data_IF_979901348281
#
_entry.id   IF_979901348281
#
_cell.length_a   1.000
_cell.length_b   1.000
_cell.length_c   1.000
_cell.angle_alpha   90.00
_cell.angle_beta   90.00
_cell.angle_gamma   90.00
#
_symmetry.space_group_name_H-M   'P 1'
#
loop_
_entity.id
_entity.type
_entity.pdbx_description
1 polymer ?
#
# COMPACT_ATOMS: atom_id res chain seq x y z
N UNK A 1 -29.30 17.96 14.06
CA UNK A 1 -29.42 17.33 15.03
C UNK A 1 -27.70 16.58 14.77
N UNK A 2 -26.68 17.14 15.33
CA UNK A 2 -25.52 16.28 15.57
C UNK A 2 -25.66 14.95 15.72
N UNK A 3 -25.35 14.14 15.03
CA UNK A 3 -25.11 13.00 15.55
C UNK A 3 -24.01 12.34 16.71
N UNK A 4 -23.88 12.00 17.35
CA UNK A 4 -22.31 11.89 18.33
C UNK A 4 -21.38 11.83 17.68
N UNK A 5 -20.46 12.42 17.29
CA UNK A 5 -19.12 11.29 16.93
C UNK A 5 -18.99 10.61 17.81
N UNK A 6 -19.29 8.72 17.58
CA UNK A 6 -18.56 7.96 18.47
C UNK A 6 -17.49 7.97 18.70
N UNK A 7 -17.10 8.11 19.94
CA UNK A 7 -15.48 8.28 20.62
C UNK A 7 -14.74 6.66 20.13
N UNK A 8 -15.25 5.85 19.91
CA UNK A 8 -14.66 4.83 19.00
C UNK A 8 -13.93 5.28 17.93
N UNK A 9 -14.64 5.92 16.72
CA UNK A 9 -14.14 6.41 15.93
C UNK A 9 -12.54 7.28 15.78
N UNK A 10 -11.83 6.87 14.74
CA UNK A 10 -10.66 7.87 14.81
C UNK A 10 -11.15 9.24 14.73
N UNK A 11 -11.82 9.79 13.73
CA UNK A 11 -12.04 11.29 14.01
C UNK A 11 -12.90 11.24 14.98
N UNK A 12 -13.70 11.08 15.99
CA UNK A 12 -14.00 10.99 17.20
C UNK A 12 -13.04 11.29 18.22
N UNK A 13 -12.40 10.55 18.35
CA UNK A 13 -10.96 10.72 19.29
C UNK A 13 -10.28 11.39 19.03
N UNK A 14 -9.97 11.77 17.93
CA UNK A 14 -9.18 12.90 17.60
C UNK A 14 -9.77 14.46 18.02
N UNK A 15 -11.18 14.54 17.50
CA UNK A 15 -12.01 15.73 18.03
C UNK A 15 -11.55 15.96 19.27
N UNK A 16 -12.03 15.25 20.05
CA UNK A 16 -12.08 14.73 22.14
C UNK A 16 -11.11 15.25 22.24
N UNK A 17 -9.78 15.02 21.92
CA UNK A 17 -8.59 15.46 22.05
C UNK A 17 -8.03 16.86 21.47
N UNK A 18 -8.58 17.18 20.29
CA UNK A 18 -8.59 18.79 20.12
C UNK A 18 -9.21 19.90 20.99
N UNK A 19 -10.56 19.39 21.38
CA UNK A 19 -11.09 20.14 22.27
C UNK A 19 -10.20 20.09 24.02
N UNK A 20 -9.73 19.30 24.46
CA UNK A 20 -9.01 19.60 25.64
C UNK A 20 -7.85 20.60 25.52
N UNK A 21 -7.18 20.72 24.59
CA UNK A 21 -6.43 20.97 24.19
C UNK A 21 -6.19 22.85 23.63
N UNK A 22 -5.50 23.31 24.63
CA UNK A 22 -5.44 25.10 23.80
C UNK A 22 -4.89 25.18 22.71
N UNK A 23 -5.58 26.09 21.54
CA UNK A 23 -4.86 26.06 20.14
C UNK A 23 -3.49 26.49 20.16
N UNK A 24 -2.71 27.30 20.86
CA UNK A 24 -1.45 27.62 21.10
C UNK A 24 -0.60 26.24 21.79
N UNK A 25 -1.26 25.46 22.24
CA UNK A 25 -0.28 24.04 22.58
C UNK A 25 0.33 23.65 21.33
N UNK A 26 1.95 23.19 21.99
CA UNK A 26 2.49 22.34 20.81
C UNK A 26 1.79 21.52 19.93
N UNK A 27 1.18 20.30 21.59
CA UNK A 27 0.52 19.38 21.02
C UNK A 27 -0.74 19.23 20.03
N UNK A 28 -1.02 20.62 20.40
CA UNK A 28 -2.81 21.01 19.64
C UNK A 28 -2.49 21.21 18.14
N UNK A 29 -1.06 21.49 18.17
CA UNK A 29 -0.65 22.19 16.74
C UNK A 29 -0.33 20.85 15.70
N UNK A 30 0.70 19.99 16.50
CA UNK A 30 1.03 18.54 16.18
C UNK A 30 -0.15 17.35 16.04
N UNK A 31 -1.18 17.74 16.69
CA UNK A 31 -2.46 16.79 16.60
C UNK A 31 -3.18 17.15 14.94
N UNK A 32 -3.21 18.34 14.99
CA UNK A 32 -4.05 19.39 13.92
C UNK A 32 -3.37 19.03 12.58
N UNK A 33 -1.66 19.41 12.85
CA UNK A 33 -1.17 18.74 11.30
C UNK A 33 -1.38 17.43 11.09
N UNK A 34 -1.38 16.39 12.05
CA UNK A 34 -1.68 15.43 11.51
C UNK A 34 -2.95 14.94 11.01
N UNK A 35 -4.15 15.48 11.36
CA UNK A 35 -5.05 15.45 11.00
C UNK A 35 -4.96 16.24 8.95
N UNK A 36 -4.71 17.39 9.33
CA UNK A 36 -4.74 18.13 7.88
C UNK A 36 -3.81 17.45 6.67
N UNK A 37 -2.37 16.20 7.09
CA UNK A 37 -1.67 15.85 6.51
C UNK A 37 -2.22 14.40 5.84
N UNK A 38 -3.43 14.14 6.58
CA UNK A 38 -4.22 12.94 6.16
C UNK A 38 -4.61 13.30 5.17
N UNK A 39 -5.18 14.54 4.82
CA UNK A 39 -5.99 15.07 3.12
C UNK A 39 -5.35 15.42 1.98
N UNK A 40 -3.79 15.55 2.51
CA UNK A 40 -3.02 16.11 1.43
C UNK A 40 -2.83 15.18 0.27
N UNK A 41 -2.75 14.08 0.69
CA UNK A 41 -2.48 12.47 -0.65
C UNK A 41 -3.76 13.36 -1.53
N UNK A 42 -5.06 13.19 -1.04
CA UNK A 42 -5.60 13.55 -1.76
C UNK A 42 -5.56 14.51 -2.91
N UNK A 43 -5.17 15.91 -2.86
CA UNK A 43 -5.46 16.92 -3.66
C UNK A 43 -4.25 16.28 -4.50
N UNK A 44 -3.28 15.86 -3.95
CA UNK A 44 -1.80 15.13 -4.97
C UNK A 44 -2.63 14.10 -5.97
N UNK A 45 -3.39 13.14 -5.66
CA UNK A 45 -3.85 11.79 -6.56
C UNK A 45 -5.13 12.31 -7.23
N UNK A 46 -5.64 14.08 -6.81
CA UNK A 46 -6.57 14.59 -8.17
C UNK A 46 -5.98 15.01 -9.37
N UNK A 47 -4.72 15.70 -8.88
CA UNK A 47 -3.83 16.40 -9.90
C UNK A 47 -3.54 15.08 -10.95
N UNK A 48 -3.38 14.04 -10.08
CA UNK A 48 -2.29 13.15 -11.19
C UNK A 48 -3.66 11.66 -11.51
N UNK A 49 -4.53 12.31 -11.34
CA UNK A 49 -5.61 11.70 -12.09
C UNK A 49 -6.55 12.53 -13.31
N UNK A 50 -6.32 13.92 -12.96
CA UNK A 50 -6.37 15.46 -14.06
C UNK A 50 -4.93 14.87 -15.41
N UNK A 51 -4.07 14.72 -15.05
CA UNK A 51 -2.81 14.68 -15.52
C UNK A 51 -3.20 13.18 -16.27
N UNK A 52 -3.59 12.10 -15.84
CA UNK A 52 -3.41 10.89 -16.69
C UNK A 52 -4.79 11.18 -17.58
N UNK A 53 -6.19 11.44 -17.15
CA UNK A 53 -8.04 11.75 -17.48
C UNK A 53 -6.70 12.65 -19.07
N UNK A 54 -6.34 13.89 -19.24
CA UNK A 54 -6.01 14.85 -20.26
C UNK A 54 -5.06 14.13 -20.71
N UNK A 55 -3.87 12.94 -20.33
CA UNK A 55 -2.74 12.56 -21.23
C UNK A 55 -1.28 13.27 -21.12
N UNK A 56 -1.61 14.46 -20.43
CA UNK A 56 -0.91 15.50 -20.20
C UNK A 56 0.72 15.07 -19.96
N UNK A 57 1.16 14.22 -19.41
CA UNK A 57 2.15 13.63 -19.38
C UNK A 57 3.08 13.19 -20.65
N UNK A 58 2.20 12.66 -21.74
CA UNK A 58 2.97 12.34 -23.25
C UNK A 58 3.09 13.45 -23.78
N UNK A 59 2.25 15.09 -23.44
CA UNK A 59 3.21 16.22 -23.93
C UNK A 59 4.26 16.83 -23.58
N UNK A 60 4.31 16.18 -22.51
CA UNK A 60 5.83 16.82 -21.42
C UNK A 60 6.55 15.80 -21.55
N UNK A 61 6.46 14.86 -22.67
CA UNK A 61 7.21 13.39 -23.25
C UNK A 61 7.37 12.65 -22.36
N UNK A 62 6.94 12.17 -21.72
CA UNK A 62 6.79 10.78 -20.62
C UNK A 62 5.82 9.87 -21.32
N UNK A 63 6.72 8.59 -21.39
CA UNK A 63 5.86 7.23 -22.38
C UNK A 63 4.67 7.00 -20.82
N UNK A 64 4.56 7.31 -19.72
CA UNK A 64 3.71 7.06 -18.30
C UNK A 64 3.89 8.06 -17.39
N UNK A 65 2.52 7.89 -16.99
CA UNK A 65 2.66 8.97 -15.90
C UNK A 65 3.48 8.45 -14.69
N UNK A 66 3.92 6.84 -14.39
CA UNK A 66 4.92 6.74 -13.62
C UNK A 66 5.85 7.15 -13.74
N UNK A 67 6.31 7.26 -15.32
CA UNK A 67 8.00 8.03 -15.47
C UNK A 67 7.84 9.64 -14.90
N UNK A 68 6.99 10.01 -15.36
CA UNK A 68 6.51 11.70 -14.94
C UNK A 68 6.75 11.78 -13.09
N UNK A 69 5.64 10.75 -12.44
CA UNK A 69 5.89 10.95 -11.39
C UNK A 69 7.26 10.50 -10.28
N UNK A 70 7.92 9.70 -11.10
CA UNK A 70 9.50 9.30 -10.85
C UNK A 70 10.81 10.16 -11.02
N UNK A 71 10.58 11.05 -12.23
CA UNK A 71 11.34 11.66 -12.52
C UNK A 71 11.32 13.02 -11.88
N UNK A 72 9.91 13.38 -11.89
CA UNK A 72 9.73 15.03 -11.59
C UNK A 72 8.91 15.18 -10.13
N UNK A 73 8.61 14.20 -9.66
CA UNK A 73 7.40 14.47 -8.33
C UNK A 73 8.48 13.41 -7.19
N UNK A 74 9.29 12.86 -7.83
CA UNK A 74 10.46 11.88 -6.31
C UNK A 74 9.51 10.46 -5.55
N UNK A 75 8.15 10.57 -7.04
CA UNK A 75 7.36 9.51 -6.26
C UNK A 75 7.57 7.91 -6.99
N UNK A 76 7.37 7.29 -5.95
CA UNK A 76 7.56 5.61 -6.71
C UNK A 76 6.45 4.97 -7.24
N UNK A 77 6.56 4.53 -8.51
CA UNK A 77 5.45 3.49 -9.01
C UNK A 77 4.87 3.41 -8.44
N UNK A 78 5.41 2.54 -7.20
CA UNK A 78 4.24 1.46 -6.32
C UNK A 78 3.54 3.01 -5.44
N UNK A 79 3.71 4.32 -4.78
CA UNK A 79 2.83 4.83 -4.23
C UNK A 79 2.24 5.65 -5.45
N UNK A 80 2.39 6.25 -6.72
CA UNK A 80 1.62 6.58 -7.68
C UNK A 80 0.12 6.25 -8.07
N UNK A 81 0.68 4.82 -7.93
CA UNK A 81 -0.28 3.33 -8.51
C UNK A 81 -1.24 3.42 -7.15
N UNK A 82 -0.82 3.76 -6.21
CA UNK A 82 -1.81 3.93 -4.78
C UNK A 82 -2.93 5.13 -4.32
N UNK A 83 -1.71 6.30 -5.24
CA UNK A 83 -2.85 7.57 -4.75
C UNK A 83 -3.95 7.42 -6.14
N UNK A 84 -3.15 6.92 -7.66
CA UNK A 84 -4.58 6.95 -8.55
C UNK A 84 -5.60 5.66 -8.31
N UNK A 85 -5.58 4.65 -7.80
CA UNK A 85 -6.32 3.55 -7.48
C UNK A 85 -7.45 4.24 -6.55
N UNK A 86 -6.83 4.60 -5.25
CA UNK A 86 -6.85 4.86 -4.06
C UNK A 86 -8.59 6.29 -4.35
N UNK A 87 -7.57 6.92 -5.05
CA UNK A 87 -8.68 8.66 -5.51
C UNK A 87 -9.87 8.13 -6.17
N UNK A 88 -9.77 7.07 -7.29
CA UNK A 88 -10.44 6.54 -8.00
C UNK A 88 -11.58 5.75 -7.29
N UNK A 89 -10.93 4.94 -6.13
CA UNK A 89 -12.09 4.25 -5.65
C UNK A 89 -12.83 5.21 -4.37
N UNK A 90 -12.21 6.07 -4.33
CA UNK A 90 -12.85 7.24 -3.30
C UNK A 90 -14.29 8.37 -4.36
N UNK A 91 -13.94 8.49 -5.20
CA UNK A 91 -14.40 8.31 -6.24
C UNK A 91 -15.92 8.13 -5.83
N UNK A 92 -15.51 6.58 -6.27
CA UNK A 92 -16.71 5.78 -6.91
C UNK A 92 -17.44 5.34 -5.39
N UNK A 93 -16.33 4.86 -4.63
CA UNK A 93 -17.45 4.08 -3.14
C UNK A 93 -17.48 5.10 -1.53
N UNK A 94 -16.88 6.07 -1.95
CA UNK A 94 -16.92 7.04 -0.46
C UNK A 94 -17.22 8.45 -0.84
N UNK A 95 -17.57 8.76 -2.18
CA UNK A 95 -17.63 10.17 -3.15
C UNK A 95 -17.35 11.61 -1.76
N UNK A 96 -18.29 11.68 -0.67
CA UNK A 96 -18.30 12.49 0.56
C UNK A 96 -17.32 12.58 1.28
N UNK A 97 -16.44 12.36 1.14
CA UNK A 97 -14.59 11.96 1.43
C UNK A 97 -13.99 13.17 0.31
N UNK A 98 -14.83 13.23 -0.78
CA UNK A 98 -13.70 13.85 -1.30
C UNK A 98 -14.22 15.84 -1.13
N UNK A 99 -12.81 16.37 -1.01
CA UNK A 99 -12.82 17.44 -1.33
C UNK A 99 -14.02 18.39 -1.99
N UNK A 100 -14.36 18.08 -3.06
CA UNK A 100 -15.04 19.27 -4.10
C UNK A 100 -16.58 18.61 -3.51
N UNK A 101 -16.91 17.36 -3.05
CA UNK A 101 -17.96 17.10 -2.98
C UNK A 101 -18.57 17.80 -1.14
N UNK A 102 -17.74 18.09 -0.64
CA UNK A 102 -17.84 18.26 0.98
C UNK A 102 -18.92 19.93 0.81
N UNK A 103 -19.77 19.35 1.66
CA UNK A 103 -21.02 20.66 1.39
C UNK A 103 -20.43 22.16 3.00
N UNK A 104 -20.18 23.09 2.20
CA UNK A 104 -19.83 24.11 3.51
C UNK A 104 -20.19 24.11 5.03
N UNK A 105 -21.39 23.72 5.34
CA UNK A 105 -21.83 23.17 6.52
C UNK A 105 -21.64 21.64 7.30
N UNK A 106 -21.05 21.17 6.56
CA UNK A 106 -20.23 19.84 6.87
C UNK A 106 -19.04 20.17 7.40
N UNK A 107 -18.95 19.33 8.86
CA UNK A 107 -17.36 19.50 9.15
C UNK A 107 -16.87 18.43 7.96
N UNK A 108 -15.03 18.95 8.34
CA UNK A 108 -13.90 18.34 7.86
C UNK A 108 -14.10 16.80 8.05
N UNK A 109 -14.56 15.98 7.84
CA UNK A 109 -14.54 14.71 7.52
C UNK A 109 -13.01 13.96 7.87
N UNK A 110 -12.38 13.30 8.59
CA UNK A 110 -11.03 12.85 9.43
C UNK A 110 -10.96 11.54 7.49
N UNK A 111 -9.68 12.34 6.78
CA UNK A 111 -9.53 11.16 5.73
C UNK A 111 -8.33 9.69 5.98
N UNK A 112 -9.11 8.61 5.59
CA UNK A 112 -7.91 7.75 5.76
C UNK A 112 -6.98 7.71 5.08
N UNK A 113 -5.89 7.18 5.76
CA UNK A 113 -4.93 7.23 5.26
C UNK A 113 -4.39 6.44 3.29
N UNK A 114 -3.56 6.46 3.01
CA UNK A 114 -4.03 6.23 1.67
C UNK A 114 -3.44 4.30 1.86
N UNK A 115 -2.88 3.78 2.78
CA UNK A 115 -2.42 2.21 2.19
C UNK A 115 -3.48 1.71 2.78
N UNK A 116 -4.97 2.12 3.83
CA UNK A 116 -5.86 1.61 4.31
C UNK A 116 -7.18 2.19 2.95
N UNK A 117 -6.51 2.99 2.22
CA UNK A 117 -7.75 3.25 0.78
C UNK A 117 -6.93 2.38 -0.05
N UNK A 118 -5.50 2.49 -0.24
CA UNK A 118 -5.52 1.16 -1.43
C UNK A 118 -5.78 -0.23 -0.75
N UNK A 119 -6.15 -0.60 0.00
CA UNK A 119 -6.40 -2.02 0.68
C UNK A 119 -7.88 -1.86 0.10
N UNK A 120 -8.53 -0.94 0.58
CA UNK A 120 -9.84 -0.64 -0.15
C UNK A 120 -10.49 -1.05 -1.70
N UNK A 121 -9.69 -0.46 -2.24
CA UNK A 121 -9.53 -0.18 -3.91
C UNK A 121 -9.09 -1.51 -4.43
N UNK A 122 -8.00 -2.48 -3.57
CA UNK A 122 -7.93 -3.90 -4.07
C UNK A 122 -8.88 -4.58 -3.80
N UNK A 123 -9.78 -4.37 -2.32
CA UNK A 123 -10.46 -5.05 -1.77
C UNK A 123 -12.01 -5.41 -2.83
N UNK A 124 -12.88 -4.05 -3.29
CA UNK A 124 -13.11 -3.72 -4.58
C UNK A 124 -13.40 -4.59 -5.39
N UNK A 125 -11.96 -4.64 -5.82
CA UNK A 125 -11.95 -5.44 -7.01
C UNK A 125 -11.76 -7.28 -6.72
N UNK A 126 -11.24 -7.84 -5.72
CA UNK A 126 -12.01 -9.04 -5.02
C UNK A 126 -13.26 -9.58 -5.00
N UNK A 127 -14.07 -8.22 -4.64
CA UNK A 127 -15.10 -8.36 -5.13
C UNK A 127 -15.87 -8.81 -6.15
N UNK A 128 -15.39 -7.54 -7.37
CA UNK A 128 -15.83 -8.17 -8.74
C UNK A 128 -15.25 -9.05 -9.59
N UNK A 129 -14.41 -9.80 -8.80
CA UNK A 129 -13.52 -11.01 -9.31
C UNK A 129 -14.46 -12.27 -8.37
N UNK A 130 -15.66 -12.05 -7.46
CA UNK A 130 -16.51 -13.15 -7.18
C UNK A 130 -15.59 -13.75 -5.84
N UNK A 131 -14.41 -13.06 -5.37
CA UNK A 131 -13.37 -14.01 -4.19
C UNK A 131 -13.40 -13.17 -2.76
N UNK A 132 -14.37 -12.36 -2.74
CA UNK A 132 -15.07 -11.78 -1.57
C UNK A 132 -16.25 -11.32 -1.97
N UNK A 133 -17.49 -11.48 -0.35
CA UNK A 133 -18.64 -11.64 -0.88
C UNK A 133 -18.85 -9.97 -0.56
N UNK A 134 -20.13 -9.43 -1.09
CA UNK A 134 -20.43 -8.26 -0.88
C UNK A 134 -20.64 -7.72 -0.11
N UNK A 135 -21.33 -8.34 0.96
CA UNK A 135 -21.59 -8.29 2.94
C UNK A 135 -20.50 -7.76 3.14
N UNK A 136 -19.29 -8.60 3.70
CA UNK A 136 -18.31 -8.89 3.70
C UNK A 136 -17.36 -7.68 3.83
N UNK A 137 -17.32 -7.25 2.04
CA UNK A 137 -16.41 -5.83 2.16
C UNK A 137 -17.48 -4.75 2.78
N UNK A 138 -18.75 -4.28 2.44
CA UNK A 138 -19.47 -3.35 2.74
C UNK A 138 -19.08 -3.27 4.57
N UNK A 139 -19.07 -4.73 5.15
CA UNK A 139 -18.67 -4.50 6.78
C UNK A 139 -17.27 -3.92 6.95
N UNK A 140 -16.23 -4.26 6.05
CA UNK A 140 -14.53 -3.77 6.31
C UNK A 140 -14.50 -2.19 5.48
N UNK A 141 -15.76 -1.40 4.60
CA UNK A 141 -15.79 -0.53 4.09
C UNK A 141 -15.87 0.21 5.17
N UNK A 142 -17.01 0.08 5.87
CA UNK A 142 -17.74 0.95 7.06
C UNK A 142 -16.68 1.01 7.93
N UNK A 143 -16.02 -0.19 8.98
CA UNK A 143 -14.91 -0.26 9.63
C UNK A 143 -13.43 0.97 9.00
N UNK A 144 -13.06 0.81 7.83
CA UNK A 144 -11.76 1.85 7.21
C UNK A 144 -12.43 3.08 6.79
N UNK A 145 -13.71 3.94 6.57
CA UNK A 145 -13.93 4.79 6.99
C UNK A 145 -14.10 5.00 7.86
N UNK A 146 -14.67 4.55 9.00
CA UNK A 146 -14.33 4.94 10.80
C UNK A 146 -13.04 5.47 11.00
N UNK A 147 -12.40 4.56 10.59
CA UNK A 147 -10.90 4.68 11.12
C UNK A 147 -10.77 3.40 12.19
N UNK A 148 -11.82 2.25 12.50
CA UNK A 148 -11.73 1.33 13.29
C UNK A 148 -10.51 0.32 13.07
N UNK A 149 -10.45 0.18 11.52
CA UNK A 149 -9.56 -0.68 11.17
C UNK A 149 -8.34 -0.02 10.02
N UNK A 150 -7.04 -0.28 10.45
CA UNK A 150 -6.14 -0.22 9.80
C UNK A 150 -5.52 -1.10 8.41
N UNK A 151 -4.89 -0.59 7.81
CA UNK A 151 -4.41 -1.32 6.36
C UNK A 151 -4.46 -2.33 6.42
N UNK A 152 -3.63 -2.50 7.79
CA UNK A 152 -2.60 -4.44 7.94
C UNK A 152 -3.75 -5.08 8.58
N UNK A 153 -5.05 -4.52 9.42
CA UNK A 153 -6.00 -5.68 9.83
C UNK A 153 -7.15 -5.96 8.67
N UNK A 154 -7.01 -4.57 7.61
CA UNK A 154 -7.68 -5.05 6.86
C UNK A 154 -7.40 -5.65 5.84
N UNK A 155 -6.28 -6.10 5.38
CA UNK A 155 -5.31 -6.97 4.29
C UNK A 155 -5.35 -8.49 5.21
N UNK A 156 -5.38 -8.40 6.21
CA UNK A 156 -5.71 -9.67 7.06
C UNK A 156 -6.96 -10.56 6.83
N UNK A 157 -7.68 -9.47 6.76
CA UNK A 157 -9.76 -9.52 6.95
C UNK A 157 -9.91 -9.67 5.79
N UNK A 158 -9.87 -9.27 4.69
CA UNK A 158 -9.82 -9.27 3.38
C UNK A 158 -9.01 -10.47 2.51
N UNK A 159 -7.68 -10.88 3.77
CA UNK A 159 -7.34 -12.30 2.96
C UNK A 159 -8.49 -13.86 3.87
N UNK A 160 -8.90 -13.55 4.91
CA UNK A 160 -9.45 -14.90 5.64
C UNK A 160 -10.76 -14.26 4.78
N UNK A 161 -11.40 -13.46 4.48
CA UNK A 161 -12.65 -13.72 3.48
C UNK A 161 -12.71 -14.21 2.23
N UNK A 162 -11.42 -14.17 1.96
CA UNK A 162 -11.11 -15.44 0.12
C UNK A 162 -11.45 -16.43 1.10
N UNK A 163 -13.04 -17.32 0.14
CA UNK A 163 -12.78 -19.05 0.05
C UNK A 163 -11.97 -19.64 0.11
N UNK A 164 -10.85 -20.89 0.61
CA UNK A 164 -10.20 -21.08 0.62
C UNK A 164 -9.46 -21.61 -0.66
N UNK A 165 -10.61 -22.34 -1.66
CA UNK A 165 -10.75 -22.63 -2.65
C UNK A 165 -9.98 -22.15 -3.94
N UNK A 166 -10.65 -20.56 -3.13
CA UNK A 166 -10.18 -19.41 -4.35
C UNK A 166 -8.81 -18.45 -3.73
N UNK A 167 -8.23 -18.93 -2.93
CA UNK A 167 -6.87 -18.43 -1.89
C UNK A 167 -5.90 -18.75 -3.32
N UNK A 168 -5.24 -17.92 -3.78
CA UNK A 168 -4.04 -18.26 -5.09
C UNK A 168 -2.74 -18.88 -4.12
N UNK A 169 -2.27 -20.12 -3.99
CA UNK A 169 -1.27 -20.43 -3.35
C UNK A 169 -0.07 -20.17 -4.13
N UNK A 170 0.33 -19.35 -4.11
CA UNK A 170 1.58 -18.80 -4.94
C UNK A 170 2.22 -19.74 -5.60
N UNK A 171 2.35 -19.36 -6.43
CA UNK A 171 3.37 -20.24 -7.53
C UNK A 171 4.53 -20.31 -6.88
N UNK A 172 5.08 -21.55 -7.08
CA UNK A 172 6.63 -21.81 -6.45
C UNK A 172 7.34 -20.70 -7.05
N UNK A 173 8.03 -20.06 -6.70
CA UNK A 173 9.23 -18.68 -7.38
C UNK A 173 10.74 -19.21 -6.82
N UNK A 174 10.94 -20.50 -8.19
CA UNK A 174 12.42 -20.97 -7.79
C UNK A 174 13.49 -20.33 -7.70
N UNK A 175 13.30 -19.10 -8.84
CA UNK A 175 14.36 -18.08 -9.01
C UNK A 175 14.33 -17.41 -7.04
N UNK A 176 13.50 -17.14 -6.69
CA UNK A 176 13.64 -16.20 -5.07
C UNK A 176 14.57 -17.43 -4.48
N UNK A 177 13.60 -18.98 -4.26
CA UNK A 177 14.68 -19.91 -3.69
C UNK A 177 16.01 -19.83 -3.69
N UNK A 178 16.38 -19.73 -4.84
CA UNK A 178 17.71 -19.94 -5.39
C UNK A 178 18.36 -18.84 -5.24
N UNK A 179 18.23 -17.83 -5.31
CA UNK A 179 18.78 -16.57 -5.10
C UNK A 179 19.14 -16.78 -3.57
N UNK A 180 17.94 -17.12 -2.68
CA UNK A 180 18.47 -17.00 -1.06
C UNK A 180 19.43 -18.30 -0.60
N UNK A 181 19.36 -19.22 -1.42
CA UNK A 181 20.63 -20.48 -1.23
C UNK A 181 21.84 -20.06 -1.82
N UNK A 182 21.67 -19.71 -2.65
CA UNK A 182 23.09 -18.96 -3.18
C UNK A 182 24.13 -17.97 -2.11
N UNK A 183 23.07 -17.07 -1.54
CA UNK A 183 23.82 -15.82 -0.50
C UNK A 183 23.66 -16.55 0.96
N UNK A 184 23.04 -17.78 1.19
CA UNK A 184 23.31 -18.89 2.38
C UNK A 184 24.29 -19.60 2.15
N UNK A 185 24.84 -20.27 0.90
CA UNK A 185 26.36 -20.98 0.49
C UNK A 185 27.27 -19.74 0.43
N UNK A 186 27.00 -18.42 0.08
CA UNK A 186 28.28 -17.65 0.34
C UNK A 186 28.88 -17.44 1.47
N UNK A 187 27.30 -17.44 2.46
CA UNK A 187 27.71 -16.91 3.95
C UNK A 187 28.35 -17.89 4.69
N UNK A 188 28.24 -19.15 3.98
CA UNK A 188 28.82 -20.35 4.93
C UNK A 188 30.04 -20.75 4.75
N UNK A 189 30.46 -20.64 3.06
CA UNK A 189 31.80 -20.42 2.53
C UNK A 189 32.64 -19.05 3.16
N UNK A 190 32.10 -18.07 3.66
CA UNK A 190 33.24 -16.86 4.51
C UNK A 190 33.25 -17.20 5.72
N UNK A 191 32.60 -18.23 6.45
CA UNK A 191 32.65 -18.77 7.96
C UNK A 191 33.70 -20.03 7.90
N UNK A 192 34.15 -20.34 6.76
CA UNK A 192 34.99 -22.17 6.84
C UNK A 192 36.22 -21.97 6.60
N UNK A 193 36.71 -22.44 7.41
CA UNK A 193 38.37 -22.38 8.11
C UNK A 193 38.97 -23.16 6.53
N UNK A 194 39.97 -22.71 6.03
CA UNK A 194 40.53 -23.52 4.51
C UNK A 194 41.38 -24.85 4.98
N UNK A 195 42.01 -25.01 5.95
CA UNK A 195 42.89 -25.74 6.74
C UNK A 195 42.17 -26.80 7.25
N UNK A 196 41.14 -27.12 7.34
CA UNK A 196 40.36 -27.90 7.73
C UNK A 196 39.21 -28.59 7.62
N UNK A 197 38.66 -28.22 6.57
CA UNK A 197 37.57 -28.01 5.73
C UNK A 197 37.78 -28.32 4.08
N UNK A 198 38.63 -28.04 3.33
CA UNK A 198 39.02 -28.13 1.83
C UNK A 198 38.08 -28.59 1.52
N UNK A 199 38.08 -29.91 1.38
CA UNK A 199 37.06 -30.63 1.19
C UNK A 199 35.30 -30.27 0.67
N UNK A 200 34.88 -29.88 1.93
CA UNK A 200 33.47 -29.17 2.03
C UNK A 200 33.62 -27.88 1.71
N UNK A 201 34.79 -26.94 1.40
CA UNK A 201 34.71 -25.66 0.57
C UNK A 201 34.63 -25.85 -1.02
N UNK A 202 35.36 -26.79 -0.98
CA UNK A 202 35.45 -27.40 -2.86
C UNK A 202 33.74 -27.59 -2.88
N UNK A 203 33.37 -28.58 -2.60
CA UNK A 203 32.24 -28.93 -2.50
C UNK A 203 30.79 -27.71 -2.71
N UNK A 204 31.15 -26.83 -1.55
CA UNK A 204 30.55 -26.05 -1.55
C UNK A 204 30.13 -24.71 -2.47
N UNK A 205 31.57 -24.45 -3.18
CA UNK A 205 31.68 -23.64 -4.18
C UNK A 205 31.11 -24.40 -5.39
N UNK A 206 31.33 -25.16 -5.69
CA UNK A 206 30.88 -26.02 -7.21
C UNK A 206 29.54 -25.65 -7.22
N UNK A 207 28.35 -26.09 -5.64
CA UNK A 207 27.25 -25.98 -5.40
C UNK A 207 27.16 -24.13 -5.64
N UNK A 208 27.33 -23.74 -5.30
CA UNK A 208 27.26 -21.93 -5.26
C UNK A 208 27.42 -21.70 -7.17
N UNK A 209 28.70 -22.13 -7.26
CA UNK A 209 28.78 -21.82 -9.43
C UNK A 209 27.70 -22.48 -9.55
N UNK A 210 27.05 -23.68 -9.61
CA UNK A 210 26.02 -24.05 -9.80
C UNK A 210 24.68 -23.41 -9.71
N UNK A 211 24.09 -22.83 -9.12
CA UNK A 211 23.39 -21.83 -8.36
C UNK A 211 23.48 -20.58 -8.45
N UNK A 212 24.32 -19.86 -8.99
CA UNK A 212 24.97 -18.83 -9.61
C UNK A 212 23.91 -19.05 -11.41
N UNK A 213 24.84 -20.01 -11.93
CA UNK A 213 24.38 -20.17 -13.43
C UNK A 213 23.22 -20.52 -13.69
N UNK A 214 22.56 -20.86 -12.70
CA UNK A 214 20.91 -21.24 -12.76
C UNK A 214 19.89 -19.94 -12.49
N UNK A 215 20.86 -19.37 -11.64
CA UNK A 215 19.92 -17.88 -11.35
C UNK A 215 20.07 -16.97 -12.75
N UNK A 216 21.17 -16.97 -13.13
CA UNK A 216 21.65 -16.22 -14.47
C UNK A 216 21.11 -16.45 -15.64
N UNK A 217 20.97 -17.85 -16.30
CA UNK A 217 19.91 -18.45 -17.35
C UNK A 217 18.33 -17.98 -16.75
N UNK A 218 17.76 -18.18 -15.31
CA UNK A 218 16.52 -17.73 -15.54
C UNK A 218 15.91 -16.36 -15.70
N UNK A 219 17.00 -15.51 -14.87
CA UNK A 219 16.79 -14.02 -15.19
C UNK A 219 16.67 -13.52 -16.30
N UNK A 220 17.84 -13.86 -17.78
CA UNK A 220 17.82 -13.34 -18.87
C UNK A 220 16.46 -14.23 -19.49
N UNK A 221 15.93 -15.21 -19.08
CA UNK A 221 14.66 -15.56 -19.93
C UNK A 221 13.68 -14.40 -19.39
N UNK A 222 13.53 -14.16 -18.26
CA UNK A 222 12.19 -13.26 -17.96
C UNK A 222 12.64 -11.51 -18.07
N UNK A 223 13.48 -11.53 -19.44
CA UNK A 223 13.65 -9.79 -19.77
C UNK A 223 13.06 -9.88 -21.02
#
# INVERSE_FOLDING_TARGET
MSEGLDKETLEGRLKAMLDTLDESDLRYQALKGSVEFRSVWVDLAEFLSEIVDNDAFKEWGYRTVFAYCATELDISRATARKLLEGYSWLAEEAPEYLPKNRQPDQPARVMPDIDTVSVMAKGYREVADERVPQETYMELKDSALRGERNARELRKEFKEAVPEHLRETPAPNPLKHLKRALNEVEKALDQMEPEEQAELLQQAGELRDAIFALVSSQEIAEE
#
